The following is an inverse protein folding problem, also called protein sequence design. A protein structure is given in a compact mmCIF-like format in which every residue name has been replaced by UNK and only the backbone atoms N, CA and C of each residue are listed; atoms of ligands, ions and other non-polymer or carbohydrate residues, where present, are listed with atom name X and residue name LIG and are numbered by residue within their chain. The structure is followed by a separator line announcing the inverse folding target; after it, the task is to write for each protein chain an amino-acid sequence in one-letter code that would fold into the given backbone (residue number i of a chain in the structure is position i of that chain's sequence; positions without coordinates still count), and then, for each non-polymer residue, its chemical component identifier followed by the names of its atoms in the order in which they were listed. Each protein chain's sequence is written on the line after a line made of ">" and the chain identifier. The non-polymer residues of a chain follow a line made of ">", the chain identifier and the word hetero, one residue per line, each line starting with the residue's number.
data_IF_941435756805
#
_entry.id   IF_941435756805
#
_cell.length_a   1.000
_cell.length_b   1.000
_cell.length_c   1.000
_cell.angle_alpha   90.00
_cell.angle_beta   90.00
_cell.angle_gamma   90.00
#
_symmetry.space_group_name_H-M   'P 1'
#
loop_
_entity.id
_entity.type
_entity.pdbx_description
1 polymer ?
#
# COMPACT_ATOMS: atom_id res chain seq x y z
N UNK A 1 -0.24 0.70 -7.07
CA UNK A 1 0.53 1.35 -6.65
C UNK A 1 1.43 2.36 -7.73
N UNK A 2 2.01 3.25 -6.95
CA UNK A 2 2.29 4.02 -8.73
C UNK A 2 3.45 4.59 -7.72
N UNK A 3 4.38 4.60 -8.50
CA UNK A 3 6.29 5.31 -8.60
C UNK A 3 6.57 6.82 -8.56
N UNK A 4 6.44 7.56 -7.55
CA UNK A 4 6.94 9.12 -7.42
C UNK A 4 8.40 9.57 -7.62
N UNK A 5 8.36 10.25 -7.42
CA UNK A 5 9.91 11.15 -7.18
C UNK A 5 10.70 10.90 -5.15
N UNK A 6 9.20 10.94 -4.43
CA UNK A 6 9.01 11.12 -3.56
C UNK A 6 9.13 9.33 -2.87
N UNK A 7 8.89 8.35 -3.68
CA UNK A 7 9.24 7.01 -3.34
C UNK A 7 7.51 6.06 -3.55
N UNK A 8 6.92 5.34 -3.34
CA UNK A 8 5.66 4.53 -3.79
C UNK A 8 4.82 4.79 -3.00
N UNK A 9 3.68 5.82 -3.65
CA UNK A 9 2.09 5.82 -3.15
C UNK A 9 1.64 4.44 -3.91
N UNK A 10 0.51 4.52 -2.54
CA UNK A 10 -0.65 3.55 -3.34
C UNK A 10 -1.33 4.67 -3.55
N UNK A 11 -2.11 4.20 -4.76
CA UNK A 11 -3.54 5.03 -5.36
C UNK A 11 -4.91 4.61 -4.49
N UNK A 12 -5.48 5.06 -4.04
CA UNK A 12 -6.64 4.53 -3.10
C UNK A 12 -7.78 4.34 -3.94
N UNK A 13 -7.96 5.40 -4.84
CA UNK A 13 -9.25 5.29 -5.86
C UNK A 13 -9.39 3.33 -6.99
N UNK A 14 -7.78 3.11 -7.41
CA UNK A 14 -7.45 1.80 -7.56
C UNK A 14 -7.36 0.60 -6.77
N UNK A 15 -7.35 0.96 -5.55
CA UNK A 15 -7.08 -0.01 -3.94
C UNK A 15 -7.77 -0.57 -4.05
N UNK A 16 -7.82 -2.14 -3.76
CA UNK A 16 -8.79 -3.08 -3.16
C UNK A 16 -9.03 -3.50 -1.80
N UNK A 17 -8.07 -3.10 -1.05
CA UNK A 17 -7.68 -3.10 0.05
C UNK A 17 -7.30 -4.73 0.87
N UNK A 18 -7.23 -6.10 -0.41
CA UNK A 18 -6.83 -6.69 -0.47
C UNK A 18 -5.41 -7.16 0.74
N UNK A 19 -4.59 -6.23 0.77
CA UNK A 19 -3.43 -6.53 2.06
C UNK A 19 -2.44 -7.09 1.84
N UNK A 20 -2.12 -7.95 -0.02
CA UNK A 20 -1.15 -8.45 -0.65
C UNK A 20 0.31 -7.56 -0.51
N UNK A 21 -0.47 -6.28 -0.74
CA UNK A 21 1.19 -4.86 -0.76
C UNK A 21 1.78 -5.28 0.53
N UNK A 22 0.67 -4.98 1.75
CA UNK A 22 1.59 -4.99 2.95
C UNK A 22 2.37 -6.51 3.48
N UNK A 23 1.83 -7.54 2.98
CA UNK A 23 2.11 -8.92 3.66
C UNK A 23 3.49 -9.01 2.64
N UNK A 24 3.54 -8.92 1.46
CA UNK A 24 4.78 -9.53 0.60
C UNK A 24 6.20 -8.14 0.24
N UNK A 25 5.93 -6.87 1.15
CA UNK A 25 6.52 -5.54 1.51
C UNK A 25 7.83 -6.69 2.63
N UNK A 26 8.90 -6.70 1.91
CA UNK A 26 10.20 -7.32 3.42
C UNK A 26 10.47 -6.55 3.84
N UNK A 27 10.51 -5.36 3.93
CA UNK A 27 10.64 -3.88 4.91
C UNK A 27 9.80 -3.57 5.63
N UNK A 28 8.40 -4.61 5.55
CA UNK A 28 7.28 -3.32 6.48
C UNK A 28 6.76 -2.62 6.25
N UNK A 29 7.14 -2.00 5.05
CA UNK A 29 6.72 -0.22 4.49
C UNK A 29 5.13 0.08 5.19
N UNK A 30 4.38 -1.01 4.72
CA UNK A 30 2.92 -0.84 4.95
C UNK A 30 2.41 -1.52 5.76
N UNK A 31 1.18 -1.00 6.15
CA UNK A 31 0.31 -1.90 7.35
C UNK A 31 -1.16 -1.37 6.88
N UNK A 32 -2.22 -2.76 6.93
CA UNK A 32 -3.44 -2.40 6.84
C UNK A 32 -3.95 -2.23 8.12
N UNK A 33 -5.14 -1.35 8.27
CA UNK A 33 -6.18 -0.56 8.84
C UNK A 33 -7.35 -0.94 8.87
N UNK A 34 -8.63 -1.41 9.45
CA UNK A 34 -10.16 -1.45 9.18
C UNK A 34 -10.51 0.07 9.08
N UNK A 35 -10.98 0.61 8.12
CA UNK A 35 -11.87 2.26 8.44
C UNK A 35 -12.75 2.17 9.10
N UNK A 36 -12.92 3.36 9.79
CA UNK A 36 -14.04 3.36 10.91
C UNK A 36 -14.76 4.46 10.92
#
# INVERSE_FOLDING_TARGET
>A
MHVTPEGLAIDYDYCKGCGICANECPFGALRMTAEV
#
